data_IF_392971457004
#
_entry.id   IF_392971457004
#
_cell.length_a   1.000
_cell.length_b   1.000
_cell.length_c   1.000
_cell.angle_alpha   90.00
_cell.angle_beta   90.00
_cell.angle_gamma   90.00
#
_symmetry.space_group_name_H-M   'P 1'
#
loop_
_entity.id
_entity.type
_entity.pdbx_description
1 polymer ?
#
# COMPACT_ATOMS: atom_id res chain seq x y z
N UNK A 1 -26.41 -3.67 36.66
CA UNK A 1 -25.72 -2.57 37.17
C UNK A 1 -25.85 -1.34 36.25
N UNK A 2 -26.21 -0.24 36.68
CA UNK A 2 -26.36 0.87 36.16
C UNK A 2 -25.58 1.81 35.76
N UNK A 3 -24.53 2.01 35.02
CA UNK A 3 -23.47 2.07 34.59
C UNK A 3 -22.99 3.55 35.60
N UNK A 4 -22.17 3.39 36.57
CA UNK A 4 -22.16 4.04 37.70
C UNK A 4 -20.70 4.03 37.60
N UNK A 5 -19.98 5.49 36.95
CA UNK A 5 -18.08 5.36 37.22
C UNK A 5 -18.13 5.78 38.72
N UNK A 6 -17.27 5.03 39.02
CA UNK A 6 -16.87 4.96 40.54
C UNK A 6 -15.09 5.81 40.51
N UNK A 7 -15.10 6.54 41.23
CA UNK A 7 -13.59 7.45 41.49
C UNK A 7 -12.48 6.38 42.36
N UNK A 8 -12.39 4.95 41.91
CA UNK A 8 -11.55 4.48 42.25
C UNK A 8 -9.82 4.59 41.78
N UNK A 9 -9.82 5.48 40.50
CA UNK A 9 -8.28 5.46 40.30
C UNK A 9 -8.70 7.21 39.76
N UNK A 10 -8.06 7.92 40.90
CA UNK A 10 -7.81 9.34 41.09
C UNK A 10 -7.31 10.27 39.41
N UNK A 11 -6.60 9.52 38.65
CA UNK A 11 -5.77 10.44 37.86
C UNK A 11 -6.42 11.18 36.45
N UNK A 12 -7.43 10.48 36.12
CA UNK A 12 -8.47 10.62 34.99
C UNK A 12 -9.57 10.96 34.70
N UNK A 13 -10.20 11.23 36.22
CA UNK A 13 -11.39 11.26 36.20
C UNK A 13 -12.32 13.06 35.95
N UNK A 14 -11.24 13.77 36.19
CA UNK A 14 -11.44 15.18 35.65
C UNK A 14 -11.27 15.45 34.14
N UNK A 15 -12.19 14.48 33.42
CA UNK A 15 -12.09 14.89 31.12
C UNK A 15 -13.27 16.00 31.33
N UNK A 16 -12.61 17.17 30.90
CA UNK A 16 -12.96 18.35 30.35
C UNK A 16 -13.33 17.86 28.56
N UNK A 17 -14.98 18.50 28.68
CA UNK A 17 -15.47 18.00 27.40
C UNK A 17 -14.73 19.15 26.26
N UNK A 18 -14.13 18.85 25.16
CA UNK A 18 -13.23 19.38 23.86
C UNK A 18 -14.53 19.98 23.71
N UNK A 19 -14.73 21.45 22.77
CA UNK A 19 -15.77 21.58 21.76
C UNK A 19 -15.50 20.54 20.41
N UNK A 20 -17.18 20.39 20.25
CA UNK A 20 -17.16 19.71 19.02
C UNK A 20 -16.08 20.31 17.72
N UNK A 21 -15.06 19.59 17.09
CA UNK A 21 -14.31 20.59 15.94
C UNK A 21 -15.33 20.56 14.94
N UNK A 22 -14.90 22.15 14.39
CA UNK A 22 -16.08 22.66 13.43
C UNK A 22 -14.90 21.91 12.00
N UNK A 23 -15.86 22.43 11.37
CA UNK A 23 -15.51 21.49 10.15
C UNK A 23 -14.15 22.77 9.39
N UNK A 24 -13.75 23.65 9.97
CA UNK A 24 -13.24 24.63 10.08
C UNK A 24 -11.45 24.52 10.43
N UNK A 25 -11.36 23.57 11.75
CA UNK A 25 -10.22 23.37 12.64
C UNK A 25 -9.69 22.76 11.97
N UNK A 26 -9.03 22.94 10.75
CA UNK A 26 -8.12 21.52 9.87
C UNK A 26 -6.67 21.74 10.56
N UNK A 27 -6.45 20.41 11.28
CA UNK A 27 -5.28 20.23 11.73
C UNK A 27 -4.12 20.13 11.11
N UNK A 28 -2.94 21.12 11.34
CA UNK A 28 -1.93 21.73 10.18
C UNK A 28 -1.32 20.53 9.32
N UNK A 29 -0.98 18.80 9.70
CA UNK A 29 -1.39 17.80 8.80
C UNK A 29 -2.34 17.81 7.76
N UNK A 30 -3.79 18.22 7.79
CA UNK A 30 -4.74 18.18 6.98
C UNK A 30 -4.35 19.10 6.25
N UNK A 31 -4.06 20.27 6.29
CA UNK A 31 -3.55 20.99 5.63
C UNK A 31 -2.53 21.41 4.72
N UNK A 32 -1.61 20.45 5.04
CA UNK A 32 0.16 20.28 4.23
C UNK A 32 -1.17 19.15 3.35
N UNK A 33 -1.55 18.16 3.65
CA UNK A 33 -2.07 17.02 2.78
C UNK A 33 -2.79 17.68 2.05
N UNK A 34 -3.63 18.58 1.86
CA UNK A 34 -4.80 19.83 0.86
C UNK A 34 -4.30 20.51 0.06
N UNK A 35 -2.70 20.80 0.46
CA UNK A 35 -1.54 21.80 -0.41
C UNK A 35 -1.19 21.02 -0.88
N UNK A 36 -0.59 19.73 -0.73
CA UNK A 36 0.05 18.75 -1.64
C UNK A 36 -0.61 18.01 -2.72
N UNK A 37 -1.95 17.62 -2.72
CA UNK A 37 -2.56 16.76 -3.24
C UNK A 37 -3.11 18.35 -5.09
N UNK A 38 -3.58 19.44 -4.05
CA UNK A 38 -3.56 20.50 -4.90
C UNK A 38 -2.93 21.20 -6.04
N UNK A 39 -1.11 20.99 -5.13
CA UNK A 39 0.26 20.77 -5.98
C UNK A 39 0.04 20.09 -7.42
N UNK A 40 -0.45 19.09 -7.10
CA UNK A 40 -0.18 17.36 -7.98
C UNK A 40 -1.38 16.99 -8.87
N UNK A 41 -2.38 18.24 -8.39
CA UNK A 41 -3.56 17.55 -9.12
C UNK A 41 -4.06 17.67 -10.49
N UNK A 42 -2.99 18.15 -11.42
CA UNK A 42 -3.04 17.98 -12.89
C UNK A 42 -2.19 17.27 -13.66
N UNK A 43 -1.40 17.00 -12.29
CA UNK A 43 -0.20 15.29 -12.95
C UNK A 43 -0.07 14.18 -12.62
N UNK A 44 -0.60 13.58 -14.17
CA UNK A 44 -1.07 12.11 -13.78
C UNK A 44 0.20 11.59 -13.87
N UNK A 45 -0.15 10.28 -13.53
CA UNK A 45 -1.27 8.85 -12.33
C UNK A 45 -0.99 9.52 -10.96
N UNK A 46 -0.08 10.62 -11.07
CA UNK A 46 0.28 10.43 -9.27
C UNK A 46 -0.69 11.54 -8.52
N UNK A 47 -1.26 12.74 -9.14
CA UNK A 47 -2.62 13.79 -8.41
C UNK A 47 -3.69 12.80 -8.37
N UNK A 48 -4.12 12.01 -8.95
CA UNK A 48 -5.72 11.31 -8.67
C UNK A 48 -5.59 10.13 -7.70
N UNK A 49 -4.02 9.24 -7.59
CA UNK A 49 -3.73 8.52 -7.05
C UNK A 49 -3.42 9.18 -4.98
N UNK A 50 -2.72 10.69 -5.39
CA UNK A 50 -2.87 11.39 -3.64
C UNK A 50 -4.36 11.58 -3.18
N UNK A 51 -5.21 12.02 -3.94
CA UNK A 51 -6.66 12.16 -3.74
C UNK A 51 -7.51 10.69 -2.59
N UNK A 52 -6.48 9.32 -2.55
CA UNK A 52 -6.27 8.33 -2.04
C UNK A 52 -5.93 8.10 -0.67
N UNK A 53 -5.11 9.29 -0.65
CA UNK A 53 -4.24 8.94 1.01
C UNK A 53 -4.83 9.88 1.70
N UNK A 54 -4.79 9.41 3.19
CA UNK A 54 -5.36 10.17 4.14
C UNK A 54 -4.92 10.49 5.17
N UNK A 55 -3.43 10.47 4.96
CA UNK A 55 -2.58 11.60 5.69
C UNK A 55 -1.31 11.84 5.24
N UNK A 56 -0.65 13.14 5.32
CA UNK A 56 0.48 13.61 4.62
C UNK A 56 1.93 12.31 4.87
N UNK A 57 1.47 11.32 5.45
CA UNK A 57 2.88 10.50 4.97
C UNK A 57 2.78 9.46 4.21
N UNK A 58 1.15 9.28 4.06
CA UNK A 58 0.90 8.63 2.88
C UNK A 58 1.34 9.14 1.20
N UNK A 59 0.75 10.22 1.62
CA UNK A 59 0.75 11.23 0.65
C UNK A 59 2.26 11.62 0.43
N UNK A 60 3.16 11.72 0.80
CA UNK A 60 4.80 11.63 0.76
C UNK A 60 5.37 10.74 0.22
N UNK A 61 4.86 9.44 1.14
CA UNK A 61 5.55 7.98 0.78
C UNK A 61 5.17 7.91 -1.14
N UNK A 62 3.79 8.59 -1.12
CA UNK A 62 3.65 7.79 -2.75
C UNK A 62 4.53 8.91 -3.26
N UNK A 63 4.21 10.12 -3.03
CA UNK A 63 5.23 11.11 -4.22
C UNK A 63 7.02 10.53 -4.55
N UNK A 64 7.72 10.08 -3.07
CA UNK A 64 9.08 9.44 -3.48
C UNK A 64 8.86 8.31 -3.79
N UNK A 65 7.85 7.33 -3.98
CA UNK A 65 8.32 6.13 -4.29
C UNK A 65 7.58 5.98 -6.06
N UNK A 66 7.08 7.13 -6.31
CA UNK A 66 5.81 7.11 -7.45
C UNK A 66 7.85 8.07 -8.81
N UNK A 67 8.65 9.15 -7.79
CA UNK A 67 10.37 9.42 -8.23
C UNK A 67 10.44 8.42 -9.11
N UNK A 68 10.80 7.03 -8.16
CA UNK A 68 11.74 6.34 -8.30
C UNK A 68 11.13 5.54 -9.63
N UNK A 69 9.68 4.99 -9.12
CA UNK A 69 9.12 3.83 -10.36
C UNK A 69 8.73 4.38 -11.83
N UNK A 70 9.18 6.31 -11.62
CA UNK A 70 8.44 6.57 -12.95
C UNK A 70 9.96 6.58 -13.99
N UNK A 71 11.29 6.16 -13.34
CA UNK A 71 12.53 5.95 -13.99
C UNK A 71 12.15 4.38 -14.36
N UNK A 72 12.29 3.89 -16.29
CA UNK A 72 12.30 2.63 -16.81
C UNK A 72 13.77 2.59 -16.27
N UNK A 73 13.55 1.01 -15.90
CA UNK A 73 15.23 0.34 -15.52
C UNK A 73 15.40 0.94 -14.28
N UNK A 74 14.94 1.77 -13.36
CA UNK A 74 15.16 1.61 -12.03
C UNK A 74 15.58 0.60 -11.23
N UNK A 75 16.95 0.90 -10.58
CA UNK A 75 17.57 -0.07 -9.86
C UNK A 75 17.79 0.06 -8.46
N UNK A 76 17.06 0.25 -7.82
CA UNK A 76 16.76 0.98 -6.34
C UNK A 76 15.63 0.13 -5.49
N UNK A 77 16.55 -0.13 -4.17
CA UNK A 77 15.44 -0.46 -2.97
C UNK A 77 14.89 0.70 -2.22
N UNK A 78 13.01 0.52 -1.64
CA UNK A 78 12.45 1.32 -0.92
C UNK A 78 12.34 0.82 0.08
N UNK A 79 12.71 1.58 1.35
CA UNK A 79 12.13 0.49 2.45
C UNK A 79 10.88 1.80 3.10
N UNK A 80 10.10 0.85 3.82
CA UNK A 80 8.98 1.44 4.24
C UNK A 80 8.49 1.10 5.50
N UNK A 81 9.27 1.83 6.50
CA UNK A 81 8.78 1.00 7.91
C UNK A 81 7.38 1.87 8.73
N UNK A 82 6.53 1.68 8.97
CA UNK A 82 5.96 2.18 10.31
C UNK A 82 5.06 1.16 11.06
N UNK A 83 4.65 1.51 12.55
CA UNK A 83 3.81 1.00 12.89
C UNK A 83 2.39 -0.05 12.63
N UNK A 84 1.77 -0.64 13.48
CA UNK A 84 0.65 -1.40 13.27
C UNK A 84 0.02 -0.44 12.60
N UNK A 85 -1.40 -0.81 12.02
CA UNK A 85 -2.25 -0.42 11.34
C UNK A 85 -2.32 1.74 10.64
N UNK A 86 -0.91 1.72 10.23
CA UNK A 86 -0.67 2.84 9.89
C UNK A 86 -1.41 3.10 7.98
N UNK A 87 -1.52 2.47 7.71
CA UNK A 87 -1.54 1.84 6.31
C UNK A 87 -0.84 1.32 5.33
N UNK A 88 0.04 0.80 5.80
CA UNK A 88 1.26 0.47 4.98
C UNK A 88 0.62 -0.34 3.33
N UNK A 89 0.18 -1.35 3.92
CA UNK A 89 -0.63 -2.01 2.30
C UNK A 89 -1.27 -1.08 1.56
N UNK A 90 -2.30 -0.64 2.16
CA UNK A 90 -2.78 0.14 1.26
C UNK A 90 -2.37 1.83 0.32
N UNK A 91 -1.06 2.09 1.22
CA UNK A 91 -0.05 3.10 0.17
C UNK A 91 1.01 1.92 -0.84
N UNK A 92 1.16 0.67 -0.74
CA UNK A 92 1.61 -0.32 -1.45
C UNK A 92 0.74 -0.53 -2.86
N UNK A 93 -0.13 -1.03 -2.58
CA UNK A 93 -1.58 -1.12 -3.65
C UNK A 93 -1.70 0.16 -4.37
N UNK A 94 -1.49 1.46 -3.63
CA UNK A 94 -1.28 2.89 -4.51
C UNK A 94 -0.45 2.87 -5.38
N UNK A 95 0.87 2.46 -4.96
CA UNK A 95 2.02 2.85 -5.75
C UNK A 95 2.03 1.82 -7.15
N UNK A 96 1.53 0.65 -6.34
CA UNK A 96 1.50 -0.48 -7.73
C UNK A 96 0.55 0.06 -8.67
N UNK A 97 -0.40 0.63 -8.49
CA UNK A 97 -1.61 1.31 -9.66
C UNK A 97 -0.40 2.36 -10.10
N UNK A 98 0.05 3.05 -9.70
CA UNK A 98 1.03 3.68 -10.39
C UNK A 98 1.86 3.23 -11.16
N UNK A 99 2.46 2.37 -10.92
CA UNK A 99 3.50 1.78 -11.31
C UNK A 99 2.96 1.04 -12.66
N UNK A 100 1.69 0.27 -12.78
CA UNK A 100 0.90 -0.08 -13.78
C UNK A 100 0.62 1.06 -14.73
N UNK A 101 0.33 2.57 -14.31
CA UNK A 101 -0.13 3.34 -15.43
C UNK A 101 1.23 4.21 -16.18
N UNK A 102 2.68 3.53 -15.19
CA UNK A 102 3.79 4.35 -15.76
C UNK A 102 4.29 3.35 -16.49
N UNK A 103 3.40 2.27 -16.99
CA UNK A 103 3.80 1.28 -17.86
C UNK A 103 5.12 -0.02 -16.97
N UNK A 104 4.60 -0.19 -16.05
CA UNK A 104 5.87 -1.36 -15.70
C UNK A 104 4.72 -2.54 -16.19
N UNK A 105 5.42 -3.54 -16.28
CA UNK A 105 4.56 -5.13 -16.99
C UNK A 105 4.73 -6.30 -16.07
N UNK A 106 5.96 -6.54 -15.22
CA UNK A 106 6.43 -7.66 -14.14
C UNK A 106 6.22 -7.29 -13.18
N UNK A 107 5.21 -6.91 -12.54
CA UNK A 107 5.11 -7.03 -11.04
C UNK A 107 4.85 -7.82 -9.97
N UNK A 108 5.64 -8.06 -8.95
CA UNK A 108 5.77 -9.08 -8.17
C UNK A 108 5.30 -8.43 -6.82
N UNK A 109 4.23 -9.27 -6.21
CA UNK A 109 3.91 -9.02 -4.80
C UNK A 109 4.06 -10.82 -3.89
N UNK A 110 4.65 -10.37 -2.58
CA UNK A 110 5.42 -11.32 -1.84
C UNK A 110 4.96 -10.72 -0.21
N UNK A 111 3.97 -11.76 0.37
CA UNK A 111 3.53 -11.51 1.42
C UNK A 111 3.39 -13.32 2.34
N UNK A 112 3.36 -13.22 4.01
CA UNK A 112 3.86 -14.45 4.49
C UNK A 112 2.62 -15.47 3.87
N UNK A 113 1.40 -14.78 3.54
CA UNK A 113 0.15 -15.56 2.98
C UNK A 113 -1.00 -14.66 1.90
N UNK A 114 -1.40 -15.03 0.99
CA UNK A 114 -2.30 -14.55 0.29
C UNK A 114 -3.61 -13.65 0.96
N UNK A 115 -3.68 -14.05 2.45
CA UNK A 115 -4.79 -13.39 3.37
C UNK A 115 -4.20 -12.17 3.43
N UNK A 116 -3.11 -11.75 3.84
CA UNK A 116 -2.45 -10.59 4.29
C UNK A 116 -2.55 -9.97 2.88
N UNK A 117 -2.72 -9.57 1.63
CA UNK A 117 -3.31 -8.85 0.67
C UNK A 117 -4.29 -8.39 0.50
N UNK A 118 -5.08 -8.80 1.17
CA UNK A 118 -6.54 -8.03 0.95
C UNK A 118 -6.54 -6.53 1.08
N UNK A 119 -6.26 -6.10 1.59
CA UNK A 119 -6.01 -4.49 1.75
C UNK A 119 -5.05 -4.50 0.64
N UNK A 120 -3.96 -4.86 0.04
CA UNK A 120 -3.26 -4.46 -1.32
C UNK A 120 -3.95 -4.23 -2.22
N UNK A 121 -4.45 -5.69 -2.55
CA UNK A 121 -5.44 -5.44 -3.78
C UNK A 121 -6.44 -4.67 -4.24
N UNK A 122 -7.13 -4.40 -2.91
CA UNK A 122 -8.11 -3.39 -2.69
C UNK A 122 -7.64 -2.37 -2.82
N UNK A 123 -6.54 -1.79 -2.94
CA UNK A 123 -6.39 -0.69 -2.75
C UNK A 123 -5.33 -0.50 -4.59
N UNK A 124 -4.53 -1.64 -4.73
CA UNK A 124 -4.67 -1.91 -6.48
C UNK A 124 -5.82 -1.65 -7.18
N UNK A 125 -6.76 -2.28 -6.97
CA UNK A 125 -7.89 -1.88 -7.87
C UNK A 125 -8.83 -0.56 -7.97
N UNK A 126 -8.72 0.13 -6.30
CA UNK A 126 -9.36 1.52 -6.10
C UNK A 126 -8.07 2.44 -7.01
N UNK A 127 -6.98 2.35 -7.00
CA UNK A 127 -5.91 3.03 -7.54
C UNK A 127 -6.63 3.11 -9.79
N UNK A 128 -6.70 1.85 -9.73
CA UNK A 128 -6.64 1.11 -11.65
C UNK A 128 -7.92 1.95 -11.51
N UNK A 129 -8.96 2.01 -10.97
CA UNK A 129 -10.43 2.83 -10.71
C UNK A 129 -10.34 4.25 -10.91
N UNK A 130 -9.92 4.57 -9.71
CA UNK A 130 -9.08 6.33 -9.85
C UNK A 130 -8.92 6.70 -11.27
N UNK A 131 -7.86 5.87 -11.99
CA UNK A 131 -7.20 5.68 -12.96
C UNK A 131 -8.07 5.83 -14.25
N UNK A 132 -8.99 5.49 -14.29
CA UNK A 132 -9.99 5.44 -15.50
C UNK A 132 -9.63 3.67 -16.15
N UNK A 133 -9.29 2.65 -15.26
CA UNK A 133 -9.17 1.62 -15.90
C UNK A 133 -10.46 0.52 -15.18
N UNK A 134 -11.18 -0.32 -16.53
CA UNK A 134 -12.47 -0.44 -16.30
C UNK A 134 -12.50 -2.35 -15.98
N UNK A 135 -12.97 -3.14 -14.67
CA UNK A 135 -13.24 -4.42 -14.53
C UNK A 135 -13.41 -5.07 -15.65
N UNK A 136 -12.82 -5.93 -15.71
CA UNK A 136 -13.54 -7.06 -17.38
C UNK A 136 -13.09 -6.94 -19.04
N UNK A 137 -12.93 -5.25 -19.38
CA UNK A 137 -12.08 -4.77 -20.33
C UNK A 137 -10.87 -4.68 -20.22
N UNK A 138 -10.45 -3.69 -19.15
CA UNK A 138 -9.16 -3.41 -18.98
C UNK A 138 -7.69 -4.32 -18.00
N UNK A 139 -8.72 -5.20 -16.99
CA UNK A 139 -8.27 -6.14 -16.22
C UNK A 139 -9.09 -6.91 -15.76
N UNK A 140 -8.29 -7.86 -15.47
CA UNK A 140 -9.14 -9.16 -15.04
C UNK A 140 -8.23 -10.08 -13.77
N UNK A 141 -9.01 -10.22 -12.64
CA UNK A 141 -8.52 -10.63 -11.45
C UNK A 141 -8.70 -12.32 -11.27
N UNK A 142 -8.15 -12.74 -10.90
CA UNK A 142 -7.26 -14.10 -10.59
C UNK A 142 -7.86 -14.11 -9.20
N UNK A 143 -8.71 -14.73 -8.49
CA UNK A 143 -8.92 -15.21 -7.21
C UNK A 143 -8.57 -17.27 -7.08
N UNK A 144 -8.08 -17.04 -5.79
CA UNK A 144 -7.93 -18.59 -5.47
C UNK A 144 -8.91 -18.78 -4.39
N UNK A 145 -9.67 -19.73 -4.08
CA UNK A 145 -10.46 -20.13 -2.55
C UNK A 145 -9.86 -20.70 -1.79
N UNK A 146 -9.79 -20.27 -0.03
CA UNK A 146 -9.01 -20.88 0.81
C UNK A 146 -9.96 -20.50 1.82
N UNK A 147 -10.34 -21.49 2.79
CA UNK A 147 -10.83 -21.40 3.93
C UNK A 147 -12.48 -20.88 3.76
N UNK A 148 -13.24 -21.33 2.35
CA UNK A 148 -14.66 -20.91 2.14
C UNK A 148 -13.98 -19.23 1.65
N UNK A 149 -12.98 -18.59 1.66
CA UNK A 149 -12.78 -17.01 1.40
C UNK A 149 -12.19 -16.72 0.28
N UNK A 150 -12.45 -15.91 -0.79
CA UNK A 150 -11.98 -16.02 -2.32
C UNK A 150 -11.21 -15.01 -1.68
N UNK A 151 -9.77 -15.04 -2.22
CA UNK A 151 -8.64 -14.18 -1.87
C UNK A 151 -7.57 -13.76 -3.66
N UNK A 152 -7.59 -13.05 -3.60
CA UNK A 152 -7.50 -12.30 -5.27
C UNK A 152 -5.64 -12.51 -5.25
N UNK A 153 -4.95 -13.00 -5.96
CA UNK A 153 -4.02 -13.91 -6.61
C UNK A 153 -3.21 -12.71 -7.27
N UNK A 154 -4.14 -12.70 -8.14
CA UNK A 154 -3.20 -12.09 -9.37
C UNK A 154 -4.26 -10.99 -10.18
N UNK A 155 -3.50 -9.59 -10.76
CA UNK A 155 -4.55 -8.61 -11.51
C UNK A 155 -3.74 -9.06 -12.78
N UNK A 156 -4.41 -9.16 -14.10
CA UNK A 156 -4.14 -9.25 -15.30
C UNK A 156 -4.35 -8.06 -16.10
N UNK A 157 -3.79 -7.34 -16.47
CA UNK A 157 -4.42 -6.20 -17.26
C UNK A 157 -3.53 -5.88 -18.78
N UNK A 158 -4.52 -5.52 -19.43
CA UNK A 158 -4.16 -5.66 -21.31
C UNK A 158 -4.81 -4.40 -21.92
N UNK A 159 -5.11 -3.13 -21.17
CA UNK A 159 -5.84 -1.83 -21.74
C UNK A 159 -4.76 -1.42 -22.96
N UNK A 160 -3.51 -1.47 -22.71
CA UNK A 160 -2.51 -1.32 -23.38
C UNK A 160 -1.33 -1.73 -23.63
N UNK A 161 -0.78 -2.74 -23.03
CA UNK A 161 -0.02 -4.15 -23.10
C UNK A 161 -0.42 -5.16 -22.12
N UNK A 162 0.38 -6.24 -22.21
CA UNK A 162 0.18 -7.50 -20.93
C UNK A 162 0.76 -7.00 -19.98
N UNK A 163 0.48 -6.57 -18.83
CA UNK A 163 0.49 -6.05 -17.62
C UNK A 163 0.19 -7.30 -16.99
N UNK A 164 0.98 -7.48 -15.16
CA UNK A 164 0.59 -9.08 -14.44
C UNK A 164 1.13 -8.14 -13.29
N UNK A 165 0.06 -8.19 -12.11
CA UNK A 165 0.46 -8.18 -10.67
C UNK A 165 0.59 -9.53 -10.50
N UNK A 166 1.13 -9.89 -9.84
CA UNK A 166 1.08 -11.40 -8.91
C UNK A 166 1.51 -11.79 -7.58
N UNK A 167 0.84 -12.54 -6.91
CA UNK A 167 1.34 -12.97 -5.43
C UNK A 167 2.14 -14.45 -5.78
N UNK A 168 3.26 -13.89 -5.24
CA UNK A 168 3.76 -15.40 -5.01
C UNK A 168 4.70 -15.67 -3.74
N UNK A 169 4.43 -16.58 -3.51
CA UNK A 169 5.21 -17.24 -1.96
C UNK A 169 6.47 -17.51 -2.19
N UNK A 170 6.72 -16.93 -0.55
CA UNK A 170 8.34 -16.58 -0.20
C UNK A 170 9.25 -17.31 -0.34
N UNK A 171 8.63 -18.87 -0.69
CA UNK A 171 9.49 -19.85 -0.69
C UNK A 171 9.70 -19.91 -2.63
N UNK A 172 8.98 -19.81 -3.36
CA UNK A 172 9.02 -19.55 -4.93
C UNK A 172 9.78 -17.89 -4.96
N UNK A 173 10.22 -17.68 -4.44
CA UNK A 173 10.86 -16.28 -5.06
C UNK A 173 11.95 -16.38 -5.85
N UNK A 174 12.32 -17.72 -6.22
CA UNK A 174 13.57 -17.95 -7.31
C UNK A 174 12.98 -18.36 -8.37
N UNK A 175 11.60 -18.41 -8.91
CA UNK A 175 11.02 -18.65 -10.14
C UNK A 175 10.59 -17.27 -10.58
N UNK A 176 11.30 -16.43 -9.96
CA UNK A 176 10.95 -14.78 -10.24
C UNK A 176 11.81 -14.78 -11.30
N UNK A 177 11.25 -13.91 -12.58
CA UNK A 177 11.89 -13.53 -13.91
C UNK A 177 11.52 -12.62 -14.65
N UNK A 178 12.35 -11.78 -14.92
CA UNK A 178 12.16 -10.63 -15.54
C UNK A 178 11.33 -9.41 -14.95
N UNK A 179 11.36 -9.52 -13.27
CA UNK A 179 10.41 -8.57 -12.91
C UNK A 179 11.19 -7.25 -12.72
N UNK A 180 10.01 -6.05 -12.87
CA UNK A 180 10.45 -4.62 -12.97
C UNK A 180 10.38 -4.32 -11.37
N UNK A 181 9.28 -4.63 -10.88
CA UNK A 181 9.13 -4.17 -9.71
C UNK A 181 8.54 -5.28 -8.72
N UNK A 182 9.41 -5.46 -7.70
CA UNK A 182 8.51 -6.63 -6.70
C UNK A 182 8.35 -6.09 -5.34
N UNK A 183 7.64 -6.15 -4.83
CA UNK A 183 6.98 -5.33 -2.97
C UNK A 183 6.98 -6.57 -2.13
N UNK A 184 7.25 -6.44 -1.40
CA UNK A 184 7.50 -7.45 -0.04
C UNK A 184 6.69 -6.52 0.71
N UNK A 185 5.54 -7.28 1.35
CA UNK A 185 4.75 -6.67 2.55
C UNK A 185 4.93 -7.39 3.51
N UNK A 186 5.03 -6.77 4.82
CA UNK A 186 5.31 -7.58 6.43
C UNK A 186 6.54 -7.73 6.19
N UNK A 187 7.81 -7.70 5.57
CA UNK A 187 9.00 -8.33 4.83
C UNK A 187 9.84 -8.89 6.48
N UNK A 188 9.78 -7.99 7.49
CA UNK A 188 10.15 -9.13 8.93
C UNK A 188 9.65 -10.12 9.32
N UNK A 189 8.05 -10.53 9.05
CA UNK A 189 7.39 -11.92 8.86
C UNK A 189 8.23 -13.18 8.22
N UNK A 190 9.20 -12.81 6.57
CA UNK A 190 9.86 -13.20 5.96
C UNK A 190 10.88 -13.92 6.26
N UNK A 191 11.73 -15.03 6.25
CA UNK A 191 12.93 -15.35 6.50
C UNK A 191 13.76 -14.69 5.47
N UNK A 192 15.01 -14.06 6.31
CA UNK A 192 15.69 -13.59 5.71
C UNK A 192 16.74 -13.89 4.42
N UNK A 193 16.91 -15.14 4.33
CA UNK A 193 17.20 -15.79 3.45
C UNK A 193 16.38 -15.45 1.98
N UNK A 194 15.54 -15.64 1.82
CA UNK A 194 14.29 -15.25 0.77
C UNK A 194 14.24 -13.64 0.64
N UNK A 195 13.70 -12.80 1.81
CA UNK A 195 14.38 -11.55 1.27
C UNK A 195 15.26 -10.73 0.56
N UNK A 196 16.78 -11.55 1.11
CA UNK A 196 18.24 -11.39 0.18
C UNK A 196 17.64 -12.15 -1.39
N UNK A 197 17.33 -13.15 -1.71
CA UNK A 197 17.19 -13.13 -2.91
C UNK A 197 16.30 -12.41 -3.53
N UNK A 198 15.11 -11.65 -3.25
CA UNK A 198 15.01 -10.45 -3.66
C UNK A 198 15.72 -9.37 -4.09
N UNK A 199 16.76 -8.94 -3.74
CA UNK A 199 17.61 -7.92 -3.76
C UNK A 199 18.16 -8.25 -5.34
N UNK A 200 17.77 -7.42 -6.65
CA UNK A 200 18.32 -7.98 -7.80
C UNK A 200 18.45 -6.55 -8.86
N UNK A 201 18.39 -6.87 -9.89
CA UNK A 201 18.24 -5.72 -10.81
C UNK A 201 17.08 -5.23 -11.44
N UNK A 202 16.00 -4.99 -10.55
CA UNK A 202 14.70 -4.50 -10.13
C UNK A 202 14.51 -2.92 -9.21
N UNK A 203 13.26 -3.13 -9.39
CA UNK A 203 12.78 -2.08 -8.03
C UNK A 203 12.59 -2.76 -6.92
N UNK A 204 12.74 -2.78 -5.77
CA UNK A 204 12.17 -3.67 -4.75
C UNK A 204 11.64 -2.36 -3.76
N UNK A 205 10.27 -3.05 -3.29
CA UNK A 205 10.05 -2.26 -2.38
C UNK A 205 9.76 -3.01 -0.99
N UNK A 206 9.79 -2.94 0.12
CA UNK A 206 10.23 -3.63 1.40
C UNK A 206 8.87 -2.79 2.23
N UNK A 207 7.70 -3.40 3.10
CA UNK A 207 7.28 -2.66 3.97
C UNK A 207 7.57 -3.53 5.12
N UNK A 208 7.85 -3.17 6.55
CA UNK A 208 8.06 -3.85 7.70
C UNK A 208 7.47 -3.01 8.44
N UNK A 209 6.44 -4.05 9.55
CA UNK A 209 5.81 -3.41 10.69
C UNK A 209 6.81 -3.18 11.88
N UNK A 210 7.19 -2.00 12.72
CA UNK A 210 8.33 -1.53 13.72
C UNK A 210 7.48 -1.33 14.78
N UNK A 211 7.67 -2.14 15.61
CA UNK A 211 7.00 -1.54 17.47
C UNK A 211 5.35 -2.42 17.23
N UNK A 212 5.65 -3.35 17.10
CA UNK A 212 4.24 -4.30 16.82
C UNK A 212 4.45 -5.62 17.69
N UNK A 213 3.46 -6.03 18.71
CA UNK A 213 3.88 -7.36 19.03
C UNK A 213 4.20 -8.51 18.46
N UNK A 214 4.39 -8.01 17.32
CA UNK A 214 5.01 -9.60 15.94
C UNK A 214 5.98 -8.27 15.34
N UNK A 215 6.49 -6.90 15.71
CA UNK A 215 7.45 -6.23 14.86
C UNK A 215 9.27 -6.93 15.38
N UNK A 216 9.57 -7.14 14.24
CA UNK A 216 11.44 -7.54 14.58
C UNK A 216 12.23 -6.17 14.36
#
# INVERSE_FOLDING_TARGET
DNINILPIFSKNLHVEKVHKHSIEDLTASQLQLKQLCHSFNEIQPIGTLLGFCKTIDQANTLCKSFELVSHLNAHAVISITAARGRGKSAILGLIVSGAIAAGLSNIYVIAPGPENLVTFFEFVRKGLIGLGYNEKSDYNLLTSVRDNQKLITSIKITRNHRQNVQYIFPKEAASIHNAELIVCDEAAAIPLPYVKKLVGSHLLILSSTVNGYEGT
#
